data_IF_366636858495
#
_entry.id   IF_366636858495
#
_cell.length_a   1.000
_cell.length_b   1.000
_cell.length_c   1.000
_cell.angle_alpha   90.00
_cell.angle_beta   90.00
_cell.angle_gamma   90.00
#
_symmetry.space_group_name_H-M   'P 1'
#
loop_
_entity.id
_entity.type
_entity.pdbx_description
1 polymer ?
#
# COMPACT_ATOMS: atom_id res chain seq x y z
N UNK A 1 0.33 -2.93 -7.46
CA UNK A 1 1.00 -1.81 -8.16
C UNK A 1 2.36 -1.60 -7.15
N UNK A 2 3.34 -2.01 -7.98
CA UNK A 2 4.23 -1.68 -6.98
C UNK A 2 4.72 -0.06 -6.79
N UNK A 3 4.78 -0.11 -5.66
CA UNK A 3 5.21 1.37 -4.84
C UNK A 3 4.71 2.49 -6.09
N UNK A 4 3.32 2.70 -5.88
CA UNK A 4 2.55 4.19 -6.26
C UNK A 4 3.03 5.60 -5.80
N UNK A 5 3.85 5.28 -4.73
CA UNK A 5 4.28 6.82 -4.04
C UNK A 5 5.67 6.83 -3.99
N UNK A 6 6.14 6.58 -5.04
CA UNK A 6 7.90 6.64 -5.40
C UNK A 6 8.15 8.34 -6.06
N UNK A 7 6.93 9.25 -6.56
CA UNK A 7 7.18 10.01 -7.02
C UNK A 7 5.85 11.23 -6.05
N UNK A 8 5.40 10.94 -5.24
CA UNK A 8 4.27 11.82 -4.86
C UNK A 8 4.98 12.22 -3.42
N UNK A 9 5.36 13.68 -3.95
CA UNK A 9 5.44 14.46 -2.71
C UNK A 9 4.19 14.40 -1.82
N UNK A 10 4.35 15.14 -0.13
CA UNK A 10 2.86 14.74 1.07
C UNK A 10 1.79 14.65 0.54
N UNK A 11 1.78 15.98 -0.34
CA UNK A 11 0.22 16.43 -0.65
C UNK A 11 -0.55 15.29 -1.91
N UNK A 12 0.33 14.98 -2.37
CA UNK A 12 -0.14 13.86 -3.42
C UNK A 12 -0.83 12.59 -2.46
N UNK A 13 -0.03 12.10 -1.69
CA UNK A 13 -0.83 10.88 -0.82
C UNK A 13 -2.21 10.85 -0.81
N UNK A 14 -2.79 11.94 -0.27
CA UNK A 14 -4.17 12.47 -0.30
C UNK A 14 -5.07 12.26 -1.52
N UNK A 15 -4.65 12.03 -2.77
CA UNK A 15 -4.93 11.91 -3.93
C UNK A 15 -5.11 10.60 -4.30
N UNK A 16 -3.72 9.75 -4.16
CA UNK A 16 -3.93 8.12 -4.02
C UNK A 16 -5.12 7.78 -2.86
N UNK A 17 -5.28 8.30 -1.69
CA UNK A 17 -6.24 8.23 -0.95
C UNK A 17 -7.80 8.18 -1.62
N UNK A 18 -7.77 9.54 -2.41
CA UNK A 18 -8.94 9.66 -2.93
C UNK A 18 -9.40 8.88 -4.13
N UNK A 19 -8.48 8.30 -5.12
CA UNK A 19 -8.54 7.41 -6.07
C UNK A 19 -9.21 6.40 -5.35
N UNK A 20 -8.15 5.49 -4.63
CA UNK A 20 -8.90 4.38 -3.96
C UNK A 20 -10.37 4.48 -3.24
N UNK A 21 -11.02 5.43 -3.05
CA UNK A 21 -12.50 5.67 -2.56
C UNK A 21 -12.92 5.55 -3.75
N UNK A 22 -12.49 6.41 -4.74
CA UNK A 22 -13.01 6.69 -5.89
C UNK A 22 -13.61 5.09 -6.89
N UNK A 23 -12.47 4.30 -6.75
CA UNK A 23 -12.24 2.69 -7.27
C UNK A 23 -13.12 1.77 -6.53
N UNK A 24 -13.21 1.92 -5.12
CA UNK A 24 -14.30 1.29 -4.17
C UNK A 24 -15.65 1.94 -4.00
N UNK A 25 -16.18 3.04 -4.48
CA UNK A 25 -17.10 3.57 -4.87
C UNK A 25 -17.55 2.94 -6.19
N UNK A 26 -16.63 2.57 -7.00
CA UNK A 26 -16.91 1.90 -8.41
C UNK A 26 -17.00 0.24 -8.56
N UNK A 27 -17.38 0.41 -7.00
CA UNK A 27 -17.46 -1.31 -6.86
C UNK A 27 -16.23 -2.95 -7.02
N UNK A 28 -14.79 -1.60 -7.39
CA UNK A 28 -13.53 -2.95 -7.20
C UNK A 28 -13.49 -3.66 -5.85
N UNK A 29 -13.78 -4.63 -5.96
CA UNK A 29 -14.04 -5.51 -4.87
C UNK A 29 -12.79 -5.47 -4.07
N UNK A 30 -11.37 -5.76 -4.25
CA UNK A 30 -9.96 -6.03 -3.76
C UNK A 30 -9.16 -5.14 -4.35
N UNK A 31 -8.44 -4.21 -3.60
CA UNK A 31 -7.28 -3.13 -4.02
C UNK A 31 -6.23 -3.95 -3.38
N UNK A 32 -4.76 -4.08 -3.97
CA UNK A 32 -3.66 -4.65 -3.43
C UNK A 32 -2.80 -3.16 -3.43
N UNK A 33 -2.32 -2.48 -2.68
CA UNK A 33 -1.75 -1.46 -2.33
C UNK A 33 -0.04 -1.60 -1.78
N UNK A 34 1.41 -1.61 -2.22
CA UNK A 34 2.47 -2.12 -1.62
C UNK A 34 2.82 -0.66 -1.68
N UNK A 35 3.34 0.08 -0.84
CA UNK A 35 4.18 1.26 -0.01
C UNK A 35 4.85 1.55 1.00
N UNK A 36 5.99 1.71 1.18
CA UNK A 36 6.27 2.10 2.76
C UNK A 36 6.11 3.66 3.23
N UNK A 37 5.10 4.34 2.87
CA UNK A 37 4.08 5.13 3.05
C UNK A 37 3.28 5.37 4.61
N UNK A 38 3.98 5.47 5.46
CA UNK A 38 3.00 5.19 6.45
C UNK A 38 1.56 5.55 6.58
N UNK A 39 1.25 6.91 6.63
CA UNK A 39 0.12 7.55 6.10
C UNK A 39 -0.88 6.96 5.04
N UNK A 40 -0.57 6.00 4.01
CA UNK A 40 -0.94 5.25 3.07
C UNK A 40 -1.34 3.55 4.16
N UNK A 41 -0.36 3.31 4.73
CA UNK A 41 -0.40 2.02 5.26
C UNK A 41 -1.36 2.41 6.69
N UNK A 42 -2.06 3.37 7.25
CA UNK A 42 -2.44 3.89 8.29
C UNK A 42 -4.39 3.43 7.56
N UNK A 43 -4.84 3.72 6.07
CA UNK A 43 -5.59 4.06 6.08
C UNK A 43 -6.04 2.26 5.30
N UNK A 44 -5.26 1.57 5.50
CA UNK A 44 -5.87 0.23 5.09
C UNK A 44 -6.98 -0.45 5.75
N UNK A 45 -7.96 -1.50 5.52
CA UNK A 45 -8.41 -2.54 6.24
C UNK A 45 -7.73 -3.87 6.76
N UNK A 46 -6.89 -4.06 5.79
CA UNK A 46 -6.08 -4.86 6.45
C UNK A 46 -4.46 -4.72 5.88
N UNK A 47 -3.11 -4.93 7.18
CA UNK A 47 -1.90 -4.65 6.78
C UNK A 47 -0.99 -6.09 6.84
N UNK A 48 -0.04 -5.90 5.98
CA UNK A 48 0.91 -7.20 5.93
C UNK A 48 2.25 -6.25 5.69
N UNK A 49 2.98 -6.81 6.31
CA UNK A 49 4.41 -6.11 6.81
C UNK A 49 5.38 -7.52 5.94
N UNK A 50 6.03 -7.17 4.73
CA UNK A 50 6.99 -8.36 3.88
C UNK A 50 8.09 -8.04 4.31
N UNK A 51 9.11 -8.55 5.35
CA UNK A 51 10.29 -8.45 5.31
C UNK A 51 11.26 -9.32 4.52
N UNK A 52 12.27 -9.03 4.15
CA UNK A 52 13.23 -9.84 2.77
C UNK A 52 14.71 -10.13 3.63
N UNK A 53 14.96 -11.54 4.22
CA UNK A 53 16.09 -11.82 4.34
C UNK A 53 16.92 -11.51 3.56
N UNK A 54 18.12 -11.26 3.43
CA UNK A 54 19.27 -10.22 2.97
C UNK A 54 20.21 -11.44 2.30
N UNK A 55 20.24 -12.23 3.38
CA UNK A 55 21.15 -13.52 3.38
C UNK A 55 20.88 -14.74 2.37
N UNK A 56 19.43 -15.43 3.26
CA UNK A 56 19.07 -16.18 1.91
C UNK A 56 17.62 -15.84 1.09
N UNK A 57 17.48 -14.17 0.46
CA UNK A 57 16.59 -13.98 -0.27
C UNK A 57 15.30 -13.98 -0.60
N UNK A 58 15.29 -14.74 0.80
CA UNK A 58 13.83 -15.05 1.34
C UNK A 58 12.79 -14.61 1.65
N UNK A 59 11.44 -13.82 1.42
CA UNK A 59 11.09 -12.99 1.74
C UNK A 59 9.44 -13.79 3.32
N UNK A 60 9.60 -13.16 4.21
CA UNK A 60 8.51 -13.46 5.14
C UNK A 60 7.10 -12.39 4.99
N UNK A 61 5.98 -12.75 5.55
CA UNK A 61 5.04 -11.62 5.85
C UNK A 61 4.14 -12.30 6.68
N UNK A 62 3.97 -11.41 7.24
CA UNK A 62 3.26 -10.79 8.95
C UNK A 62 1.73 -10.04 8.57
N UNK A 63 0.49 -10.68 8.96
CA UNK A 63 -0.46 -9.64 8.87
C UNK A 63 -0.47 -9.31 10.09
N UNK A 64 -1.44 -8.22 10.36
CA UNK A 64 -1.93 -7.47 11.51
C UNK A 64 -3.28 -7.27 11.11
#
# INVERSE_FOLDING_TARGET
>A
MDEPTVFLDRGHVQQLIKLIDLMRDFGVGQIIIVSHDEALIDSADHLFYVEKDPITNTSAITAR
#
